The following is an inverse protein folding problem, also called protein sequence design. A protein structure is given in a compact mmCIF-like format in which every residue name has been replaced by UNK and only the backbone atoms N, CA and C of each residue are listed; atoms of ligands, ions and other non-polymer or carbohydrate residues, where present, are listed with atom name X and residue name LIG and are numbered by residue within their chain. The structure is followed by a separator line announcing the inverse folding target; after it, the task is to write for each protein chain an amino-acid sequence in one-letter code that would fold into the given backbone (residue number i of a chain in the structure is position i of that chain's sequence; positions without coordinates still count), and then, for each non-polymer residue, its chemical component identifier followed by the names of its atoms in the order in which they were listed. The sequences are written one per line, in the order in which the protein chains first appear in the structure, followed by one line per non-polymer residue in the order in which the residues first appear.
data_IF_227980849370
#
_entry.id   IF_227980849370
#
_cell.length_a   1.000
_cell.length_b   1.000
_cell.length_c   1.000
_cell.angle_alpha   90.00
_cell.angle_beta   90.00
_cell.angle_gamma   90.00
#
_symmetry.space_group_name_H-M   'P 1'
#
loop_
_entity.id
_entity.type
_entity.pdbx_description
1 polymer ?
#
# COMPACT_ATOMS: atom_id res chain seq x y z
N UNK A 1 -36.92 19.68 1.18
CA UNK A 1 -37.43 21.37 0.49
C UNK A 1 -36.70 21.86 -0.52
N UNK A 2 -37.08 21.97 -1.61
CA UNK A 2 -36.62 22.12 -2.93
C UNK A 2 -36.30 23.73 -2.84
N UNK A 3 -35.07 24.41 -2.80
CA UNK A 3 -34.90 25.53 -4.05
C UNK A 3 -33.90 25.45 -4.93
N UNK A 4 -33.88 25.93 -5.86
CA UNK A 4 -34.06 25.74 -7.38
C UNK A 4 -33.40 27.56 -7.66
N UNK A 5 -32.57 27.94 -8.33
CA UNK A 5 -31.96 28.71 -8.96
C UNK A 5 -31.42 29.23 -10.12
N UNK A 6 -31.32 28.71 -11.59
CA UNK A 6 -31.41 29.48 -12.52
C UNK A 6 -30.11 30.10 -12.53
N UNK A 7 -28.92 29.79 -13.66
CA UNK A 7 -28.53 30.68 -15.43
C UNK A 7 -28.86 32.15 -14.81
N UNK A 8 -27.37 32.39 -15.39
CA UNK A 8 -27.44 33.42 -16.90
C UNK A 8 -26.26 32.87 -17.33
N UNK A 9 -26.38 32.36 -18.94
CA UNK A 9 -25.24 32.35 -19.79
C UNK A 9 -25.03 33.34 -20.32
N UNK A 10 -23.63 33.27 -20.52
CA UNK A 10 -22.79 34.48 -21.50
C UNK A 10 -21.97 34.43 -22.37
N UNK A 11 -22.35 33.70 -23.99
CA UNK A 11 -21.38 34.41 -24.80
C UNK A 11 -20.70 34.97 -25.10
N UNK A 12 -19.39 34.75 -25.29
CA UNK A 12 -18.57 35.67 -26.15
C UNK A 12 -17.37 34.54 -26.66
N UNK A 13 -17.72 34.54 -27.90
CA UNK A 13 -16.46 34.10 -28.73
C UNK A 13 -15.44 34.64 -28.90
N UNK A 14 -14.12 34.45 -28.84
CA UNK A 14 -12.73 35.34 -28.80
C UNK A 14 -11.85 34.12 -29.29
N UNK A 15 -11.16 33.95 -31.00
CA UNK A 15 -10.20 33.83 -31.23
C UNK A 15 -9.17 32.62 -31.06
N UNK A 16 -8.88 32.08 -31.36
CA UNK A 16 -7.61 30.66 -31.22
C UNK A 16 -6.05 31.73 -31.45
N UNK A 17 -5.04 31.73 -30.50
CA UNK A 17 -3.84 32.00 -30.11
C UNK A 17 -3.35 30.61 -29.91
N UNK A 18 -2.58 29.79 -30.34
CA UNK A 18 -2.20 28.34 -29.60
C UNK A 18 -0.55 28.96 -29.05
N UNK A 19 -0.03 28.82 -27.86
CA UNK A 19 1.14 29.08 -27.20
C UNK A 19 0.87 27.93 -26.10
N UNK A 20 1.77 26.88 -26.59
CA UNK A 20 2.22 25.54 -25.91
C UNK A 20 3.19 26.17 -25.21
N UNK A 21 2.27 26.58 -23.48
CA UNK A 21 3.23 26.75 -22.06
C UNK A 21 3.86 25.56 -21.74
N UNK A 22 4.88 25.11 -22.13
CA UNK A 22 6.10 24.40 -20.98
C UNK A 22 6.07 25.06 -19.93
N UNK A 23 5.29 24.86 -18.87
CA UNK A 23 5.05 24.91 -17.40
C UNK A 23 6.28 24.43 -16.98
N UNK A 24 7.23 25.06 -16.65
CA UNK A 24 8.11 24.96 -16.06
C UNK A 24 7.52 24.51 -14.18
N UNK A 25 8.29 23.24 -13.98
CA UNK A 25 7.60 23.19 -12.49
C UNK A 25 8.50 24.29 -11.79
N UNK A 26 7.53 24.84 -11.14
CA UNK A 26 7.56 26.17 -10.05
C UNK A 26 8.43 25.41 -8.93
N UNK A 27 9.48 25.98 -8.22
CA UNK A 27 10.17 25.73 -6.95
C UNK A 27 9.78 25.89 -5.83
N UNK A 28 8.47 26.93 -5.98
CA UNK A 28 7.33 27.43 -5.03
C UNK A 28 6.16 26.99 -5.24
N UNK A 29 6.41 26.08 -4.97
CA UNK A 29 5.02 25.19 -4.70
C UNK A 29 4.66 25.06 -3.10
N UNK A 30 4.01 26.23 -2.84
CA UNK A 30 3.68 26.53 -1.08
C UNK A 30 2.99 25.32 -1.05
N UNK A 31 2.62 24.19 0.15
CA UNK A 31 2.61 23.18 0.46
C UNK A 31 0.92 24.08 0.38
N UNK A 32 -0.05 23.12 0.20
CA UNK A 32 -1.58 23.90 1.04
C UNK A 32 -1.72 23.66 1.85
N UNK A 33 -2.04 24.44 2.55
CA UNK A 33 -2.42 24.39 4.25
C UNK A 33 -3.15 23.10 4.49
N UNK A 34 -2.46 22.41 5.51
CA UNK A 34 -3.00 20.82 6.00
C UNK A 34 -4.79 21.08 6.26
N UNK A 35 -5.59 20.11 6.25
CA UNK A 35 -6.64 20.78 5.95
C UNK A 35 -7.15 20.58 7.55
N UNK A 36 -8.52 20.84 8.36
CA UNK A 36 -8.36 20.70 9.65
C UNK A 36 -8.50 19.60 9.53
N UNK A 37 -9.26 18.73 9.41
CA UNK A 37 -9.56 17.27 9.98
C UNK A 37 -8.37 16.47 9.89
N UNK A 38 -7.11 16.83 9.20
CA UNK A 38 -5.91 16.30 9.11
C UNK A 38 -5.12 16.95 10.24
N UNK A 39 -5.33 17.58 10.85
CA UNK A 39 -4.41 18.91 11.63
C UNK A 39 -5.86 18.14 12.99
N UNK A 40 -6.90 17.92 13.12
CA UNK A 40 -7.24 17.55 14.36
C UNK A 40 -7.11 16.11 14.86
N UNK A 41 -6.90 15.47 13.61
CA UNK A 41 -6.58 13.83 13.67
C UNK A 41 -5.20 13.86 14.46
N UNK A 42 -4.41 14.28 14.03
CA UNK A 42 -3.00 14.06 13.94
C UNK A 42 -3.05 14.68 15.56
N UNK A 43 -3.58 15.66 15.96
CA UNK A 43 -3.55 15.94 17.78
C UNK A 43 -3.90 15.08 18.40
N UNK A 44 -5.19 14.30 17.90
CA UNK A 44 -5.88 13.26 18.90
C UNK A 44 -4.79 12.11 18.87
N UNK A 45 -4.28 11.85 17.99
CA UNK A 45 -3.50 10.48 18.02
C UNK A 45 -1.92 11.00 18.71
N UNK A 46 -1.76 12.04 18.50
CA UNK A 46 -0.58 12.48 19.38
C UNK A 46 -0.61 12.65 21.05
N UNK A 47 -1.93 12.62 21.22
CA UNK A 47 -1.82 13.04 22.44
C UNK A 47 -2.57 11.55 23.25
N UNK A 48 -3.13 10.74 22.18
CA UNK A 48 -3.61 9.58 22.84
C UNK A 48 -2.25 8.60 22.99
N UNK A 49 -1.44 8.45 22.03
CA UNK A 49 0.00 7.61 22.06
C UNK A 49 1.17 8.09 23.19
N UNK A 50 0.82 9.71 23.00
CA UNK A 50 1.97 10.02 23.72
C UNK A 50 2.75 9.75 25.09
N UNK A 51 4.13 9.34 24.96
CA UNK A 51 4.92 8.38 26.10
C UNK A 51 4.74 7.15 26.15
N UNK A 52 3.99 6.53 25.14
CA UNK A 52 3.53 5.01 25.02
C UNK A 52 5.24 4.61 24.12
N UNK A 53 5.53 3.57 25.29
CA UNK A 53 6.63 2.36 24.75
C UNK A 53 6.36 1.60 24.57
N UNK A 54 7.06 0.89 23.11
CA UNK A 54 6.40 -0.27 22.54
C UNK A 54 7.36 -1.38 23.27
N UNK A 55 7.14 -2.54 23.65
CA UNK A 55 7.38 -3.92 24.11
C UNK A 55 7.65 -4.97 22.83
N UNK A 56 6.74 -5.02 21.53
CA UNK A 56 7.12 -5.93 20.78
C UNK A 56 7.87 -5.11 19.41
N UNK A 57 8.67 -6.06 18.73
CA UNK A 57 8.89 -5.43 17.24
C UNK A 57 9.20 -6.54 16.82
N UNK A 58 8.39 -6.51 15.21
CA UNK A 58 8.74 -7.61 14.04
C UNK A 58 7.63 -7.70 13.02
N UNK A 59 7.79 -8.61 12.42
CA UNK A 59 6.72 -8.72 11.59
C UNK A 59 5.27 -9.61 11.81
N UNK A 60 4.99 -9.94 12.91
CA UNK A 60 4.07 -10.42 13.67
C UNK A 60 3.73 -10.13 14.85
N UNK A 61 3.50 -8.78 15.56
CA UNK A 61 3.20 -8.15 16.67
C UNK A 61 1.80 -8.33 16.46
N UNK A 62 1.35 -7.96 18.16
CA UNK A 62 -0.39 -7.73 18.39
C UNK A 62 -0.76 -6.75 17.49
N UNK A 63 -2.17 -7.45 16.67
CA UNK A 63 -2.61 -6.57 15.84
C UNK A 63 -2.24 -6.78 14.65
N UNK A 64 -1.39 -7.17 14.15
CA UNK A 64 -1.01 -7.33 12.72
C UNK A 64 -1.44 -8.23 11.43
N UNK A 65 -2.19 -8.40 10.85
CA UNK A 65 -2.80 -9.45 10.14
C UNK A 65 -2.12 -9.78 8.98
N UNK A 66 -2.52 -11.15 9.14
CA UNK A 66 -1.29 -12.11 8.61
C UNK A 66 -2.16 -13.48 7.19
N UNK A 67 -3.66 -13.27 7.72
CA UNK A 67 -4.37 -14.23 7.19
C UNK A 67 -5.53 -14.43 7.30
N UNK A 68 -6.00 -15.00 6.03
CA UNK A 68 -7.43 -14.51 6.02
C UNK A 68 -8.19 -15.48 6.59
N UNK A 69 -9.27 -14.90 7.13
CA UNK A 69 -10.28 -15.74 8.25
C UNK A 69 -11.06 -17.02 7.38
N UNK A 70 -10.37 -18.08 7.14
CA UNK A 70 -11.13 -18.67 6.31
C UNK A 70 -10.60 -20.44 6.20
N UNK A 71 -11.27 -21.27 5.84
CA UNK A 71 -10.95 -22.75 5.57
C UNK A 71 -10.96 -22.82 3.84
N UNK A 72 -11.31 -22.02 3.16
CA UNK A 72 -11.39 -22.16 1.68
C UNK A 72 -9.68 -22.24 0.78
N UNK A 73 -9.69 -23.11 -0.09
CA UNK A 73 -8.27 -23.08 -0.72
C UNK A 73 -8.16 -21.72 -1.82
N UNK A 74 -7.92 -21.06 -0.73
CA UNK A 74 -7.74 -19.07 -1.65
C UNK A 74 -6.53 -18.79 -1.06
N UNK A 75 -5.75 -17.94 -1.73
CA UNK A 75 -4.46 -17.04 -1.49
C UNK A 75 -4.69 -15.89 -1.89
N UNK A 76 -4.70 -14.82 -0.71
CA UNK A 76 -4.55 -13.31 -0.96
C UNK A 76 -2.99 -13.18 -1.37
N UNK A 77 -2.52 -12.40 -2.87
CA UNK A 77 -1.43 -12.03 -3.44
C UNK A 77 -1.59 -10.17 -3.08
N UNK A 78 -0.23 -9.89 -2.22
CA UNK A 78 0.05 -8.92 -1.75
C UNK A 78 1.05 -7.94 -2.60
N UNK A 79 1.26 -7.29 -3.33
CA UNK A 79 2.55 -6.58 -4.54
C UNK A 79 3.04 -5.19 -3.64
N UNK A 80 4.23 -5.18 -3.28
CA UNK A 80 4.99 -4.01 -2.98
C UNK A 80 5.24 -3.15 -4.35
N UNK A 81 4.81 -1.95 -4.43
CA UNK A 81 4.48 -1.48 -6.21
C UNK A 81 5.50 -0.05 -5.79
N UNK A 82 6.26 0.23 -4.73
CA UNK A 82 6.86 1.32 -5.36
C UNK A 82 8.37 1.92 -5.92
N UNK A 83 8.54 0.13 -6.31
CA UNK A 83 9.90 0.35 -7.14
C UNK A 83 9.25 0.28 -8.70
N UNK A 84 7.69 -0.05 -8.88
CA UNK A 84 7.12 -0.16 -10.02
C UNK A 84 7.41 1.32 -10.91
N UNK A 85 8.82 0.93 -11.92
CA UNK A 85 8.99 2.25 -12.64
C UNK A 85 9.13 1.58 -13.99
N UNK A 86 8.72 2.06 -15.21
CA UNK A 86 8.57 2.15 -16.60
C UNK A 86 9.14 0.57 -17.41
N UNK A 87 10.36 0.18 -16.39
CA UNK A 87 10.97 -0.90 -16.81
C UNK A 87 11.41 -2.43 -16.03
N UNK A 88 10.63 -2.30 -15.02
CA UNK A 88 10.96 -3.01 -13.73
C UNK A 88 10.23 -4.62 -14.05
N UNK A 89 10.50 -5.19 -13.47
CA UNK A 89 10.09 -7.03 -13.00
C UNK A 89 8.76 -6.54 -12.60
N UNK A 90 8.47 -6.15 -11.71
CA UNK A 90 7.39 -5.47 -10.92
C UNK A 90 6.15 -5.33 -12.01
N UNK A 91 6.37 -4.33 -13.58
CA UNK A 91 5.70 -4.37 -14.29
C UNK A 91 5.60 -5.52 -15.38
N UNK A 92 6.55 -6.72 -15.14
CA UNK A 92 6.16 -8.10 -15.50
C UNK A 92 4.65 -8.49 -14.75
N UNK A 93 5.51 -8.48 -13.55
CA UNK A 93 4.63 -9.11 -12.34
C UNK A 93 3.07 -8.78 -12.10
N UNK A 94 2.65 -7.16 -12.75
CA UNK A 94 1.60 -6.98 -13.01
C UNK A 94 0.87 -7.42 -13.95
N UNK A 95 1.47 -6.99 -14.99
CA UNK A 95 0.79 -7.60 -17.07
C UNK A 95 0.06 -9.07 -16.89
N UNK A 96 1.24 -9.92 -16.03
CA UNK A 96 1.13 -11.50 -15.93
C UNK A 96 -0.01 -11.44 -15.12
N UNK A 97 -0.51 -10.98 -13.81
CA UNK A 97 -1.45 -11.03 -12.91
C UNK A 97 -2.56 -10.48 -13.82
N UNK A 98 -3.05 -9.58 -14.60
CA UNK A 98 -3.58 -9.11 -15.33
C UNK A 98 -3.89 -10.17 -16.37
N UNK A 99 -3.44 -10.47 -17.23
CA UNK A 99 -3.20 -11.23 -18.45
C UNK A 99 -4.24 -12.59 -18.04
N UNK A 100 -3.86 -13.24 -16.52
CA UNK A 100 -4.28 -14.68 -16.29
C UNK A 100 -5.41 -14.01 -15.43
N UNK A 101 -5.88 -12.68 -15.07
CA UNK A 101 -7.26 -12.81 -14.94
C UNK A 101 -6.47 -13.02 -12.87
N UNK A 102 -5.56 -12.52 -12.02
CA UNK A 102 -5.54 -12.96 -11.06
C UNK A 102 -5.79 -11.71 -9.94
N UNK A 103 -6.68 -11.62 -9.48
CA UNK A 103 -6.40 -10.60 -8.14
C UNK A 103 -5.68 -10.29 -7.36
N UNK A 104 -5.21 -9.22 -6.83
CA UNK A 104 -4.07 -8.92 -6.30
C UNK A 104 -4.12 -7.72 -5.62
N UNK A 105 -3.99 -7.32 -4.41
CA UNK A 105 -3.66 -6.33 -3.28
C UNK A 105 -2.44 -5.53 -4.01
N UNK A 106 -2.29 -4.42 -4.20
CA UNK A 106 -0.93 -3.11 -4.77
C UNK A 106 -0.74 -2.40 -3.75
N UNK A 107 0.36 -2.54 -2.69
CA UNK A 107 0.65 -1.83 -1.90
C UNK A 107 1.42 -0.72 -2.46
N UNK A 108 1.12 0.57 -2.44
CA UNK A 108 1.58 1.82 -2.85
C UNK A 108 2.45 3.19 -2.17
N UNK A 109 3.44 3.32 -2.47
CA UNK A 109 3.74 4.53 -1.75
C UNK A 109 3.89 6.27 -1.95
N UNK A 110 3.74 6.55 -1.30
CA UNK A 110 3.69 8.59 -1.82
C UNK A 110 4.44 9.21 -2.68
N UNK A 111 5.85 8.37 -2.60
CA UNK A 111 7.26 8.93 -3.10
C UNK A 111 7.16 8.49 -4.82
N UNK A 112 5.92 7.07 -4.78
CA UNK A 112 5.78 6.79 -6.08
C UNK A 112 4.69 7.05 -6.88
N UNK A 113 3.43 7.98 -5.55
CA UNK A 113 2.40 8.52 -6.48
C UNK A 113 2.65 9.40 -6.88
N UNK A 114 3.94 10.60 -6.21
CA UNK A 114 4.07 11.72 -6.67
C UNK A 114 4.23 11.49 -8.56
N UNK A 115 5.03 10.58 -9.15
CA UNK A 115 5.66 10.36 -10.58
C UNK A 115 4.40 10.05 -11.34
N UNK A 116 3.71 8.83 -10.09
CA UNK A 116 2.66 7.61 -11.59
C UNK A 116 1.50 7.82 -11.08
N UNK A 117 0.67 9.13 -10.61
CA UNK A 117 -0.45 9.28 -10.64
C UNK A 117 -1.72 8.51 -11.73
N UNK A 118 -1.16 8.67 -13.25
CA UNK A 118 -1.75 8.45 -14.49
C UNK A 118 -1.92 6.78 -14.01
N UNK A 119 -0.55 6.09 -13.54
CA UNK A 119 -0.43 5.09 -13.87
C UNK A 119 -1.32 4.13 -12.53
N UNK A 120 -1.39 4.84 -11.33
CA UNK A 120 -2.01 4.81 -10.32
C UNK A 120 -3.90 4.39 -10.81
N UNK A 121 -3.95 5.44 -11.29
CA UNK A 121 -5.56 5.36 -11.84
C UNK A 121 -5.66 4.72 -12.32
N UNK A 122 -4.92 3.84 -13.46
CA UNK A 122 -4.90 2.73 -14.58
C UNK A 122 -5.26 1.40 -13.77
N UNK A 123 -4.46 1.34 -12.46
CA UNK A 123 -4.37 0.02 -11.78
C UNK A 123 -5.70 0.33 -10.97
N UNK A 124 -6.68 0.97 -10.47
CA UNK A 124 -7.60 1.36 -9.42
C UNK A 124 -8.09 0.91 -10.14
N UNK A 125 -8.29 1.66 -11.77
CA UNK A 125 -9.47 1.40 -12.41
C UNK A 125 -9.87 -0.15 -12.65
N UNK A 126 -8.80 -1.25 -12.47
CA UNK A 126 -8.71 -2.50 -12.92
C UNK A 126 -9.47 -3.47 -11.61
N UNK A 127 -10.73 -3.48 -12.10
CA UNK A 127 -11.17 -4.60 -10.66
C UNK A 127 -10.45 -5.65 -9.93
N UNK A 128 -9.51 -6.33 -11.07
CA UNK A 128 -8.50 -7.14 -10.12
C UNK A 128 -7.52 -6.36 -9.24
N UNK A 129 -7.57 -5.50 -8.91
CA UNK A 129 -6.68 -4.69 -8.25
C UNK A 129 -7.43 -3.88 -6.97
N UNK A 130 -6.66 -4.16 -5.61
CA UNK A 130 -7.06 -3.41 -4.78
C UNK A 130 -6.29 -2.23 -4.42
N UNK A 131 -6.25 -1.60 -4.12
CA UNK A 131 -5.13 -0.82 -3.90
C UNK A 131 -5.07 0.17 -2.38
N UNK A 132 -3.87 -0.45 -1.51
CA UNK A 132 -3.20 -0.48 -0.53
C UNK A 132 -2.19 0.33 -0.01
N UNK A 133 -2.19 0.89 0.98
CA UNK A 133 -1.30 2.17 1.71
C UNK A 133 0.38 1.69 2.12
N UNK A 134 1.21 1.93 1.45
CA UNK A 134 2.50 1.42 2.39
C UNK A 134 3.06 2.57 2.76
N UNK A 135 2.87 3.70 3.33
CA UNK A 135 3.62 4.89 3.72
C UNK A 135 3.85 5.68 2.69
N UNK A 136 4.40 6.98 3.27
CA UNK A 136 5.03 8.15 2.15
C UNK A 136 6.47 7.22 1.43
N UNK A 137 7.40 7.10 2.63
CA UNK A 137 8.60 6.82 1.62
C UNK A 137 9.01 5.35 2.47
N UNK A 138 7.98 4.42 2.64
CA UNK A 138 7.87 2.74 3.01
C UNK A 138 8.92 2.89 4.22
N UNK A 139 8.50 3.54 5.20
CA UNK A 139 9.57 3.34 6.75
C UNK A 139 8.69 2.11 7.58
N UNK A 140 9.91 1.42 7.87
CA UNK A 140 9.11 0.77 9.24
C UNK A 140 8.20 1.17 10.19
N UNK A 141 7.30 0.80 10.85
CA UNK A 141 6.17 1.17 11.27
C UNK A 141 6.69 1.03 12.80
N UNK A 142 7.35 2.06 13.61
CA UNK A 142 7.49 2.12 14.44
C UNK A 142 7.39 3.64 15.69
N UNK A 143 7.19 3.59 16.67
CA UNK A 143 6.92 4.94 17.45
C UNK A 143 8.10 5.47 18.22
N UNK A 144 9.71 4.40 17.60
CA UNK A 144 10.57 4.88 18.82
C UNK A 144 12.16 4.52 17.51
N UNK A 145 11.62 5.09 16.21
CA UNK A 145 12.76 4.60 15.27
C UNK A 145 13.31 3.38 15.39
N UNK A 146 12.90 2.42 15.58
CA UNK A 146 13.54 1.31 15.53
C UNK A 146 13.89 0.62 13.26
N UNK A 147 14.73 0.43 12.95
CA UNK A 147 14.75 0.07 11.96
C UNK A 147 15.25 -1.27 11.85
N UNK A 148 14.62 -1.95 10.45
CA UNK A 148 14.72 -3.43 9.98
C UNK A 148 14.98 -3.30 8.62
N UNK A 149 16.16 -4.38 8.13
CA UNK A 149 16.78 -4.68 7.19
C UNK A 149 17.33 -3.77 6.60
N UNK A 150 17.84 -2.81 7.11
CA UNK A 150 18.48 -1.38 6.19
C UNK A 150 17.49 -0.07 6.07
N UNK A 151 16.14 -0.38 6.27
CA UNK A 151 14.65 0.91 6.51
C UNK A 151 14.73 1.25 7.75
N UNK A 152 15.01 2.79 7.32
CA UNK A 152 14.18 3.44 9.10
C UNK A 152 12.85 3.14 9.49
N UNK A 153 13.02 2.95 10.93
CA UNK A 153 11.52 3.33 11.27
C UNK A 153 11.01 4.48 11.46
N UNK A 154 9.81 4.87 11.78
CA UNK A 154 9.62 6.26 12.07
C UNK A 154 9.95 6.66 13.83
N UNK A 155 10.61 7.65 13.12
CA UNK A 155 11.45 8.02 14.85
C UNK A 155 10.32 8.60 16.57
N UNK A 156 9.02 8.67 15.99
CA UNK A 156 8.06 9.43 16.73
C UNK A 156 6.34 8.82 16.16
N UNK A 157 5.32 9.07 16.95
CA UNK A 157 4.14 8.99 16.66
C UNK A 157 3.73 9.85 15.58
N UNK A 158 3.83 11.40 15.71
CA UNK A 158 3.63 12.29 14.69
C UNK A 158 4.34 11.68 13.35
N UNK A 159 5.77 11.68 13.25
CA UNK A 159 6.03 11.64 12.12
C UNK A 159 5.28 9.82 11.32
N UNK A 160 5.12 8.94 12.22
CA UNK A 160 4.34 7.66 12.01
C UNK A 160 2.74 7.83 11.35
N UNK A 161 2.15 8.93 12.04
CA UNK A 161 1.21 9.58 11.33
C UNK A 161 0.99 10.16 10.38
N UNK A 162 1.76 10.73 9.84
CA UNK A 162 2.00 11.46 8.66
C UNK A 162 2.75 10.61 7.70
N UNK A 163 3.91 9.61 7.64
CA UNK A 163 4.29 8.30 6.75
C UNK A 163 2.83 8.03 6.13
N UNK A 164 1.75 7.22 7.40
CA UNK A 164 0.55 6.35 7.00
C UNK A 164 -0.53 8.19 6.23
N UNK A 165 -1.02 8.97 7.02
CA UNK A 165 -1.94 9.50 6.30
C UNK A 165 -1.90 10.22 5.41
N UNK A 166 -0.49 11.20 5.25
CA UNK A 166 -0.33 11.70 3.94
C UNK A 166 -0.16 10.66 2.63
N UNK A 167 0.50 9.40 2.62
CA UNK A 167 0.56 8.62 1.79
C UNK A 167 -1.63 8.24 1.72
N UNK A 168 -2.32 7.98 2.20
CA UNK A 168 -3.62 7.49 2.14
C UNK A 168 -4.29 8.73 1.46
N UNK A 169 -4.00 9.38 1.99
CA UNK A 169 -4.56 11.01 1.04
C UNK A 169 -4.47 11.45 -0.17
N UNK A 170 -2.91 10.95 -0.59
CA UNK A 170 -2.44 11.10 -1.84
C UNK A 170 -3.28 9.77 -2.70
N UNK A 171 -3.38 8.89 -2.03
CA UNK A 171 -4.15 7.49 -3.06
C UNK A 171 -5.41 7.57 -3.02
N UNK A 172 -6.09 8.48 -2.22
CA UNK A 172 -7.68 9.04 -2.12
C UNK A 172 -7.65 9.92 -3.26
N UNK A 173 -6.61 11.35 -3.25
CA UNK A 173 -7.22 11.93 -4.22
C UNK A 173 -7.02 11.53 -5.94
N UNK A 174 -6.34 10.17 -6.02
CA UNK A 174 -6.18 10.41 -7.50
C UNK A 174 -6.97 9.06 -7.53
N UNK A 175 -7.21 8.29 -6.59
CA UNK A 175 -8.27 7.13 -7.20
C UNK A 175 -9.84 7.19 -6.23
N UNK A 176 -10.07 8.41 -5.65
CA UNK A 176 -11.34 8.26 -5.31
C UNK A 176 -11.75 7.52 -3.73
N UNK A 177 -10.64 6.72 -3.83
CA UNK A 177 -11.03 5.56 -2.91
C UNK A 177 -10.17 5.60 -1.94
N UNK A 178 -10.07 5.91 -0.39
CA UNK A 178 -9.10 5.79 0.63
C UNK A 178 -8.75 4.66 1.29
N UNK A 179 -7.60 3.97 0.92
CA UNK A 179 -7.06 2.86 0.98
C UNK A 179 -7.69 2.11 2.82
N UNK A 180 -7.83 0.90 2.89
CA UNK A 180 -8.34 0.66 4.04
C UNK A 180 -7.18 -0.53 4.57
N UNK A 181 -6.11 -0.94 3.97
CA UNK A 181 -4.83 -1.79 4.57
C UNK A 181 -3.68 -1.05 4.44
N UNK A 182 -2.83 -0.91 5.36
CA UNK A 182 -1.83 -0.67 5.63
C UNK A 182 -0.70 -1.55 5.89
N UNK A 183 0.18 -1.57 4.76
CA UNK A 183 1.53 -2.20 4.85
C UNK A 183 3.46 -1.71 5.42
N UNK A 184 3.68 -2.09 6.36
CA UNK A 184 4.82 -1.11 6.40
C UNK A 184 6.15 -1.51 5.62
N UNK A 185 7.02 -0.66 4.86
CA UNK A 185 7.60 -0.86 4.31
C UNK A 185 8.73 -1.94 3.90
N UNK A 186 9.03 -2.16 5.51
CA UNK A 186 10.43 -3.41 6.05
C UNK A 186 9.41 -4.72 6.45
N UNK A 187 8.22 -4.93 6.33
CA UNK A 187 7.01 -5.71 6.96
C UNK A 187 7.43 -5.72 8.69
N UNK A 188 8.28 -4.83 9.24
CA UNK A 188 8.35 -4.56 10.93
C UNK A 188 7.16 -3.42 11.25
N UNK A 189 6.82 -3.95 12.50
CA UNK A 189 6.12 -3.37 13.23
C UNK A 189 6.61 -3.34 15.41
N UNK A 190 5.86 -1.80 15.58
CA UNK A 190 6.00 -2.05 17.01
C UNK A 190 4.71 -2.30 17.05
N UNK A 191 3.99 -2.55 18.44
CA UNK A 191 2.36 -3.08 18.90
C UNK A 191 1.74 -1.40 19.08
N UNK A 192 2.62 -0.60 19.73
CA UNK A 192 2.29 0.85 19.65
C UNK A 192 1.68 1.42 18.43
N UNK A 193 2.64 1.30 17.40
CA UNK A 193 2.64 1.78 15.85
C UNK A 193 1.19 1.02 15.32
N UNK A 194 1.21 -0.67 15.81
CA UNK A 194 -0.19 -0.90 15.38
C UNK A 194 -1.22 -0.46 15.78
N UNK A 195 -1.59 -0.18 16.93
CA UNK A 195 -2.34 0.34 17.45
C UNK A 195 -3.00 1.56 16.72
N UNK A 196 -2.22 2.44 16.73
CA UNK A 196 -2.16 3.83 15.96
C UNK A 196 -2.52 3.58 14.37
N UNK A 197 -2.28 2.73 13.47
CA UNK A 197 -2.73 2.16 12.69
C UNK A 197 -4.25 1.67 12.30
N UNK A 198 -4.35 1.42 13.38
CA UNK A 198 -6.09 1.16 13.82
C UNK A 198 -6.47 1.99 13.69
N UNK A 199 -6.25 2.70 15.18
CA UNK A 199 -6.98 4.12 15.49
C UNK A 199 -7.38 5.52 14.20
N UNK A 200 -5.99 5.24 13.37
CA UNK A 200 -6.38 5.89 11.93
C UNK A 200 -7.31 4.92 10.79
N UNK A 201 -7.83 3.69 11.30
CA UNK A 201 -8.65 3.28 10.82
C UNK A 201 -8.77 2.35 9.47
N UNK A 202 -7.59 1.88 10.05
CA UNK A 202 -6.83 0.89 8.40
C UNK A 202 -6.15 -0.70 9.21
N UNK A 203 -6.24 -1.55 8.72
CA UNK A 203 -5.87 -2.72 9.26
C UNK A 203 -4.94 -2.98 9.01
N UNK A 204 -3.45 -3.00 9.64
CA UNK A 204 -1.84 -3.48 9.62
C UNK A 204 -1.60 -5.04 9.38
N UNK A 205 -0.96 -5.22 8.06
CA UNK A 205 -0.83 -6.31 7.21
C UNK A 205 0.03 -6.92 7.45
N UNK A 206 0.99 -8.17 7.52
CA UNK A 206 1.86 -9.21 7.37
C UNK A 206 1.47 -9.62 6.62
N UNK A 207 2.72 -10.68 5.96
CA UNK A 207 2.50 -11.87 5.15
C UNK A 207 2.60 -12.85 6.06
N UNK A 208 1.70 -14.19 5.82
CA UNK A 208 1.76 -15.54 6.26
C UNK A 208 3.15 -15.94 6.21
N UNK A 209 3.95 -15.39 5.18
CA UNK A 209 5.74 -15.89 4.89
C UNK A 209 6.33 -14.95 6.50
N UNK A 210 6.73 -15.59 6.94
CA UNK A 210 7.44 -14.72 8.34
C UNK A 210 8.63 -15.13 8.39
N UNK A 211 9.47 -13.84 7.92
CA UNK A 211 10.84 -14.00 7.19
C UNK A 211 12.35 -13.97 8.75
N UNK A 212 13.12 -14.30 7.79
CA UNK A 212 14.63 -13.95 8.76
C UNK A 212 15.02 -12.17 8.20
N UNK A 213 15.99 -11.48 9.12
CA UNK A 213 16.66 -10.46 8.19
C UNK A 213 17.22 -10.63 6.83
N UNK A 214 17.35 -11.87 6.35
CA UNK A 214 18.21 -12.00 5.25
C UNK A 214 17.12 -12.03 3.88
N UNK A 215 17.59 -10.95 3.41
CA UNK A 215 16.83 -10.94 1.88
C UNK A 215 16.76 -11.89 1.01
N UNK A 216 17.55 -13.35 1.17
CA UNK A 216 17.44 -13.89 0.46
C UNK A 216 16.37 -14.73 0.64
N UNK A 217 16.29 -15.09 2.11
CA UNK A 217 15.72 -16.13 2.90
C UNK A 217 14.41 -15.46 2.68
N UNK A 218 13.76 -14.31 2.98
CA UNK A 218 12.18 -13.77 2.50
C UNK A 218 11.70 -14.73 1.10
N UNK A 219 12.70 -13.96 0.50
CA UNK A 219 12.49 -14.49 -0.82
C UNK A 219 11.79 -15.92 -1.10
N UNK A 220 12.91 -16.73 -0.07
CA UNK A 220 12.59 -17.98 -0.23
C UNK A 220 11.44 -18.65 0.59
N UNK A 221 10.86 -18.36 1.66
CA UNK A 221 9.78 -18.16 2.21
C UNK A 221 8.34 -17.50 1.28
N UNK A 222 8.26 -16.75 0.60
CA UNK A 222 7.61 -16.21 0.28
C UNK A 222 7.11 -17.51 -0.94
N UNK A 223 7.87 -17.85 -1.68
CA UNK A 223 8.18 -18.73 -2.73
C UNK A 223 7.34 -20.10 -1.96
N UNK A 224 7.88 -20.42 -0.83
CA UNK A 224 7.70 -21.58 0.03
C UNK A 224 5.78 -21.49 0.52
N UNK A 225 5.32 -20.81 0.94
CA UNK A 225 4.08 -19.91 1.47
C UNK A 225 3.45 -20.24 0.17
N UNK A 226 3.91 -19.35 -1.41
CA UNK A 226 3.24 -19.93 -2.60
C UNK A 226 3.14 -21.39 -3.01
N UNK A 227 3.80 -22.08 -2.67
CA UNK A 227 4.32 -23.34 -3.37
C UNK A 227 3.07 -24.43 -2.76
N UNK A 228 2.57 -24.01 -1.38
CA UNK A 228 2.16 -24.84 -0.52
C UNK A 228 1.54 -23.74 0.75
N UNK A 229 0.36 -23.20 0.05
CA UNK A 229 0.03 -22.31 0.93
C UNK A 229 -1.11 -22.94 1.62
N UNK A 230 -1.37 -22.74 2.91
CA UNK A 230 -2.49 -22.70 3.66
C UNK A 230 -3.66 -22.15 3.42
N UNK A 231 -4.71 -22.63 3.81
CA UNK A 231 -6.24 -21.71 3.05
C UNK A 231 -6.20 -20.50 3.81
N UNK A 232 -6.42 -19.47 3.11
CA UNK A 232 -6.36 -18.44 3.54
C UNK A 232 -5.15 -17.13 3.82
N UNK A 233 -4.04 -17.61 3.35
CA UNK A 233 -2.67 -17.22 3.90
C UNK A 233 -2.62 -16.03 2.46
N UNK A 234 -1.77 -15.27 2.99
CA UNK A 234 -1.69 -13.88 2.27
C UNK A 234 -0.19 -13.91 2.51
N UNK A 235 0.12 -13.81 0.94
CA UNK A 235 1.49 -13.74 0.52
C UNK A 235 2.10 -12.24 -0.23
N UNK A 236 2.81 -11.42 0.77
CA UNK A 236 2.97 -9.90 0.45
C UNK A 236 4.64 -10.35 -0.23
N UNK A 237 4.84 -10.06 -1.82
CA UNK A 237 5.67 -9.61 -2.64
C UNK A 237 6.38 -8.10 -2.58
N UNK A 238 7.03 -8.17 -1.66
CA UNK A 238 7.72 -7.16 -1.61
C UNK A 238 9.43 -6.86 -0.47
N UNK A 239 10.12 -6.24 -0.26
CA UNK A 239 10.88 -5.90 0.49
C UNK A 239 12.08 -6.09 0.19
N UNK A 240 12.48 -6.32 -1.27
CA UNK A 240 13.46 -6.61 -2.32
C UNK A 240 13.04 -6.05 -3.67
N UNK A 241 13.99 -5.44 -4.34
CA UNK A 241 13.97 -4.84 -5.62
C UNK A 241 13.52 -6.77 -6.62
N UNK A 242 12.50 -6.70 -7.60
CA UNK A 242 12.13 -8.06 -7.67
C UNK A 242 12.99 -8.21 -8.69
N UNK A 243 13.76 -8.92 -8.59
CA UNK A 243 14.57 -9.69 -9.54
C UNK A 243 13.54 -11.08 -10.66
N UNK A 244 14.82 -10.66 -11.83
CA UNK A 244 13.68 -11.50 -12.73
C UNK A 244 13.37 -12.97 -11.85
N UNK A 245 14.57 -13.77 -12.04
CA UNK A 245 14.10 -14.97 -11.44
C UNK A 245 13.40 -15.30 -10.79
N UNK A 246 13.27 -14.39 -9.31
CA UNK A 246 12.19 -14.29 -8.41
C UNK A 246 10.82 -14.10 -8.96
N UNK A 247 10.56 -13.18 -10.02
CA UNK A 247 9.48 -13.17 -10.70
C UNK A 247 8.80 -13.82 -11.35
N UNK A 248 10.09 -14.86 -12.29
CA UNK A 248 9.44 -15.90 -13.13
C UNK A 248 9.60 -17.16 -11.94
N UNK A 249 9.69 -17.35 -11.06
CA UNK A 249 9.69 -17.93 -9.50
C UNK A 249 8.22 -18.01 -9.26
N UNK A 250 7.71 -16.86 -9.06
CA UNK A 250 6.57 -16.18 -8.53
C UNK A 250 5.43 -17.08 -9.60
N UNK A 251 5.39 -16.53 -11.04
CA UNK A 251 4.81 -16.69 -11.84
C UNK A 251 4.40 -18.14 -12.29
N UNK A 252 5.91 -19.00 -12.06
CA UNK A 252 5.65 -20.72 -11.83
C UNK A 252 4.39 -20.92 -10.73
N UNK A 253 4.77 -20.48 -9.59
CA UNK A 253 4.24 -20.91 -8.10
C UNK A 253 2.62 -20.54 -8.53
N UNK A 254 2.48 -19.66 -8.79
CA UNK A 254 1.01 -18.94 -9.02
C UNK A 254 0.54 -20.12 -9.92
N UNK A 255 0.83 -20.20 -11.28
CA UNK A 255 0.26 -21.41 -12.18
C UNK A 255 0.42 -22.75 -11.03
N UNK A 256 1.35 -23.42 -10.52
CA UNK A 256 1.08 -23.93 -9.98
C UNK A 256 0.19 -25.02 -8.81
N UNK A 257 -0.02 -23.74 -8.52
CA UNK A 257 -1.21 -23.70 -7.17
C UNK A 257 -2.16 -23.47 -7.97
N UNK A 258 -2.24 -22.74 -8.79
CA UNK A 258 -3.66 -22.47 -9.57
C UNK A 258 -3.96 -23.95 -9.86
N UNK A 259 -3.25 -24.83 -10.37
CA UNK A 259 -3.79 -26.38 -10.86
C UNK A 259 -3.78 -27.40 -9.83
N UNK A 260 -3.51 -26.85 -8.49
CA UNK A 260 -3.71 -27.83 -6.84
C UNK A 260 -4.99 -27.14 -6.35
N UNK A 261 -6.35 -26.40 -7.78
CA UNK A 261 -7.33 -26.32 -6.77
C UNK A 261 -7.41 -24.65 -5.93
N UNK A 262 -6.72 -24.06 -6.30
CA UNK A 262 -6.64 -22.71 -5.04
C UNK A 262 -6.57 -21.24 -6.33
N UNK A 263 -7.66 -20.51 -5.54
CA UNK A 263 -8.43 -19.54 -6.16
C UNK A 263 -7.15 -17.95 -5.40
N UNK A 264 -6.86 -17.64 -6.30
CA UNK A 264 -6.60 -15.64 -5.62
C UNK A 264 -7.38 -15.18 -5.82
N UNK A 265 -7.14 -14.33 -4.33
CA UNK A 265 -7.99 -13.31 -3.98
C UNK A 265 -7.49 -12.22 -3.59
N UNK A 266 -8.76 -10.71 -3.03
CA UNK A 266 -7.67 -9.57 -2.93
C UNK A 266 -8.17 -9.78 -1.38
N UNK A 267 -7.27 -9.27 -0.69
CA UNK A 267 -7.61 -9.05 0.85
C UNK A 267 -8.44 -8.94 1.23
N UNK A 268 -9.47 -7.63 0.61
CA UNK A 268 -10.82 -7.53 1.27
C UNK A 268 -12.06 -8.95 0.88
N UNK A 269 -11.85 -9.66 0.03
CA UNK A 269 -12.66 -10.62 -0.47
C UNK A 269 -13.15 -11.51 0.67
N UNK A 270 -12.20 -11.60 2.00
CA UNK A 270 -12.22 -11.97 3.13
C UNK A 270 -11.93 -11.16 4.91
N UNK A 271 -12.56 -11.95 5.30
CA UNK A 271 -12.58 -11.03 6.99
C UNK A 271 -10.39 -11.64 7.49
N UNK A 272 -10.02 -10.70 8.34
CA UNK A 272 -8.81 -10.54 8.88
C UNK A 272 -8.60 -11.52 10.06
N UNK A 273 -7.62 -12.64 10.20
CA UNK A 273 -6.72 -12.82 11.43
C UNK A 273 -5.46 -12.92 11.64
#
# INVERSE_FOLDING_TARGET
MRRIAWVLIFLAWGALQGECFCRAADPQRKSEPESEDYRLLREIISVEFSGQAPHEWGEAVSGVRTRLKTEDKVVALGVDTCDLMDKGQDAKLIKFLAAEKIPATLFICGDWVDKNSAILKKLAANPLFEIANQGVSRKACSVNGKSANGIPGTGNVGELFAEIEQNARKIEAVTGVLPQYYHAGSGHYDEVAVRIVRALGYEALGSSARGSQDKSFGQKQILNVLMNPAAGAIAILGGVSLQSSFVDSVIKAVREIRSKGYKFVKISDYPLE
#
